data_IF_735674237310
#
_entry.id   IF_735674237310
#
_cell.length_a   1.000
_cell.length_b   1.000
_cell.length_c   1.000
_cell.angle_alpha   90.00
_cell.angle_beta   90.00
_cell.angle_gamma   90.00
#
_symmetry.space_group_name_H-M   'P 1'
#
loop_
_entity.id
_entity.type
_entity.pdbx_description
1 polymer ?
#
# COMPACT_ATOMS: atom_id res chain seq x y z
N UNK A 1 -16.68 -7.24 -18.00
CA UNK A 1 -17.63 -7.24 -16.81
C UNK A 1 -17.13 -5.62 -16.26
N UNK A 2 -17.91 -5.40 -14.97
CA UNK A 2 -18.26 -3.99 -14.66
C UNK A 2 -16.49 -4.13 -13.54
N UNK A 3 -15.83 -2.17 -13.70
CA UNK A 3 -14.85 -2.00 -12.94
C UNK A 3 -15.28 -2.08 -11.49
N UNK A 4 -14.82 -3.09 -10.60
CA UNK A 4 -14.89 -2.98 -8.87
C UNK A 4 -14.90 -1.24 -8.97
N UNK A 5 -15.97 -1.04 -7.48
CA UNK A 5 -16.26 0.19 -6.97
C UNK A 5 -15.02 0.40 -6.28
N UNK A 6 -13.95 -0.77 -6.06
CA UNK A 6 -12.64 -0.30 -5.18
C UNK A 6 -11.43 -0.63 -5.87
N UNK A 7 -11.47 -0.66 -7.29
CA UNK A 7 -10.27 -0.62 -7.83
C UNK A 7 -9.65 1.05 -8.05
N UNK A 8 -10.18 1.45 -7.46
CA UNK A 8 -9.23 3.12 -8.09
C UNK A 8 -8.43 3.25 -6.40
N UNK A 9 -9.85 3.14 -5.61
CA UNK A 9 -8.85 3.07 -4.28
C UNK A 9 -7.39 2.10 -4.15
N UNK A 10 -7.82 0.93 -4.16
CA UNK A 10 -6.95 0.00 -4.47
C UNK A 10 -5.55 0.57 -6.07
N UNK A 11 -5.74 0.80 -6.89
CA UNK A 11 -5.02 1.54 -8.41
C UNK A 11 -4.12 2.62 -7.14
N UNK A 12 -4.74 3.55 -6.54
CA UNK A 12 -3.88 4.70 -5.77
C UNK A 12 -3.62 4.14 -4.62
N UNK A 13 -3.38 3.19 -4.11
CA UNK A 13 -2.71 2.37 -2.69
C UNK A 13 -1.97 1.94 -3.56
N UNK A 14 -1.62 1.77 -4.67
CA UNK A 14 -0.30 0.59 -5.61
C UNK A 14 0.56 1.78 -6.00
N UNK A 15 -0.04 3.22 -6.58
CA UNK A 15 0.87 3.86 -7.05
C UNK A 15 1.22 4.46 -6.32
N UNK A 16 1.01 5.24 -4.83
CA UNK A 16 1.61 6.11 -3.79
C UNK A 16 1.99 5.29 -2.95
N UNK A 17 2.18 4.15 -3.20
CA UNK A 17 3.31 3.19 -2.04
C UNK A 17 4.39 2.98 -3.72
N UNK A 18 4.29 2.92 -4.62
CA UNK A 18 5.53 2.77 -5.55
C UNK A 18 6.27 4.18 -6.37
N UNK A 19 5.03 5.49 -5.39
CA UNK A 19 5.50 6.64 -5.95
C UNK A 19 7.09 7.04 -4.72
N UNK A 20 5.95 6.99 -3.80
CA UNK A 20 7.19 7.19 -2.24
C UNK A 20 8.35 5.58 -2.30
N UNK A 21 8.28 4.87 -2.46
CA UNK A 21 9.28 3.90 -2.97
C UNK A 21 10.87 4.97 -3.87
N UNK A 22 9.99 4.92 -4.89
CA UNK A 22 10.49 5.89 -6.01
C UNK A 22 11.26 7.48 -5.72
N UNK A 23 11.02 7.80 -4.39
CA UNK A 23 11.32 8.99 -3.88
C UNK A 23 12.44 8.37 -3.18
N UNK A 24 12.27 7.59 -2.38
CA UNK A 24 12.91 7.25 -1.19
C UNK A 24 14.37 6.68 -2.07
N UNK A 25 13.96 6.24 -3.16
CA UNK A 25 15.28 5.76 -3.63
C UNK A 25 16.93 6.47 -3.95
N UNK A 26 16.54 7.97 -3.98
CA UNK A 26 17.69 9.40 -3.98
C UNK A 26 18.57 9.10 -2.46
N UNK A 27 17.61 8.67 -1.23
CA UNK A 27 18.06 8.92 -0.28
C UNK A 27 19.55 7.30 0.09
N UNK A 28 19.89 8.25 1.41
CA UNK A 28 21.41 7.66 1.45
C UNK A 28 20.90 6.64 2.69
N UNK A 29 21.88 5.41 3.00
CA UNK A 29 21.32 4.49 3.98
C UNK A 29 20.94 5.22 5.63
N UNK A 30 21.93 6.21 6.08
CA UNK A 30 21.72 7.04 7.18
C UNK A 30 20.66 7.57 7.21
N UNK A 31 19.90 8.28 6.15
CA UNK A 31 18.75 8.71 5.50
C UNK A 31 17.39 7.38 6.01
N UNK A 32 17.36 6.70 4.77
CA UNK A 32 17.04 5.41 5.36
C UNK A 32 16.55 4.80 6.56
N UNK A 33 17.57 4.83 7.12
CA UNK A 33 17.82 4.03 8.79
C UNK A 33 17.48 5.06 9.68
N UNK A 34 17.06 6.23 9.76
CA UNK A 34 16.74 6.97 10.64
C UNK A 34 15.35 6.78 11.17
N UNK A 35 15.33 6.38 12.68
CA UNK A 35 13.84 6.31 13.01
C UNK A 35 13.33 7.79 13.42
N UNK A 36 12.31 8.12 13.36
CA UNK A 36 11.38 9.17 13.26
C UNK A 36 10.35 9.64 14.52
N UNK A 37 10.38 9.82 15.66
CA UNK A 37 9.37 9.75 16.62
C UNK A 37 7.93 10.69 15.92
N UNK A 38 7.04 9.48 16.11
CA UNK A 38 5.84 9.40 15.71
C UNK A 38 5.42 8.23 14.55
N UNK A 39 6.54 8.28 14.24
CA UNK A 39 6.36 7.00 13.03
C UNK A 39 6.38 5.98 13.41
N UNK A 40 6.12 5.13 12.94
CA UNK A 40 6.31 3.03 12.85
C UNK A 40 7.93 3.36 13.15
N UNK A 41 8.30 3.76 12.44
CA UNK A 41 10.20 3.26 12.74
C UNK A 41 10.65 4.55 11.65
N UNK A 42 12.27 4.35 11.20
CA UNK A 42 12.60 4.45 9.70
C UNK A 42 11.60 4.36 8.84
N UNK A 43 12.38 5.29 8.01
CA UNK A 43 11.44 4.86 6.41
C UNK A 43 11.50 3.20 5.56
N UNK A 44 12.61 2.74 6.04
CA UNK A 44 13.10 1.75 5.36
C UNK A 44 11.78 0.55 6.11
N UNK A 45 12.18 0.30 7.33
CA UNK A 45 10.86 -0.36 8.16
C UNK A 45 9.36 -0.04 8.08
N UNK A 46 9.31 1.10 7.95
CA UNK A 46 7.99 1.29 7.81
C UNK A 46 7.74 0.97 6.71
N UNK A 47 8.67 1.31 4.98
CA UNK A 47 8.35 0.79 4.39
C UNK A 47 8.27 -1.07 3.90
N UNK A 48 9.19 -1.61 4.23
CA UNK A 48 9.16 -3.20 4.31
C UNK A 48 7.59 -3.56 4.99
N UNK A 49 7.25 -3.02 6.41
CA UNK A 49 5.79 -3.39 6.83
C UNK A 49 4.67 -3.33 5.94
N UNK A 50 4.71 -1.93 5.29
CA UNK A 50 3.63 -1.68 4.38
C UNK A 50 3.33 -2.30 3.53
N UNK A 51 4.62 -2.74 2.17
CA UNK A 51 4.45 -4.08 1.19
C UNK A 51 4.33 -5.51 1.76
N UNK A 52 5.34 -6.14 3.02
CA UNK A 52 5.00 -6.99 3.77
C UNK A 52 3.63 -7.13 4.30
N UNK A 53 2.55 -5.96 4.51
CA UNK A 53 1.52 -6.19 5.20
C UNK A 53 0.41 -6.07 3.75
N UNK A 54 0.44 -5.63 2.93
CA UNK A 54 0.26 -5.65 1.65
C UNK A 54 -0.07 -7.29 1.05
N UNK A 55 1.30 -8.23 1.01
CA UNK A 55 1.08 -9.05 0.38
C UNK A 55 0.54 -10.35 1.68
N UNK A 56 0.53 -10.16 2.75
CA UNK A 56 -0.14 -10.81 3.89
C UNK A 56 -1.99 -10.89 4.01
N UNK A 57 -2.48 -9.68 3.43
CA UNK A 57 -3.62 -9.22 3.24
C UNK A 57 -4.36 -10.18 1.72
N UNK A 58 -3.37 -9.66 0.72
CA UNK A 58 -3.87 -11.23 -0.24
C UNK A 58 -3.43 -12.31 0.08
N UNK A 59 -2.69 -12.41 0.56
CA UNK A 59 -2.39 -13.86 1.35
C UNK A 59 -3.45 -14.66 1.66
N UNK A 60 -3.64 -14.20 2.67
CA UNK A 60 -5.07 -14.19 3.31
C UNK A 60 -6.71 -14.39 2.72
N UNK A 61 -6.64 -13.05 1.87
CA UNK A 61 -7.60 -13.29 1.05
C UNK A 61 -7.93 -14.23 -0.46
N UNK A 62 -6.98 -14.74 -0.92
CA UNK A 62 -6.65 -15.83 -2.11
C UNK A 62 -6.67 -16.91 -1.74
N UNK A 63 -6.53 -17.10 -0.51
CA UNK A 63 -6.44 -18.49 0.35
C UNK A 63 -4.72 -18.97 -0.40
N UNK A 64 -3.56 -18.66 -0.13
CA UNK A 64 -2.78 -18.58 0.02
C UNK A 64 -1.93 -18.60 -1.53
N UNK A 65 -3.02 -18.57 -2.02
CA UNK A 65 -2.26 -18.20 -4.11
C UNK A 65 -0.84 -16.83 -4.61
N UNK A 66 -1.64 -15.81 -3.23
CA UNK A 66 -0.43 -14.79 -3.37
C UNK A 66 0.72 -14.85 -2.39
N UNK A 67 1.41 -14.99 -3.14
CA UNK A 67 3.09 -15.62 -1.87
C UNK A 67 2.93 -14.76 -0.74
N UNK A 68 3.25 -15.30 0.53
CA UNK A 68 4.04 -13.99 1.14
C UNK A 68 5.31 -13.71 0.90
N UNK A 69 6.51 -12.48 1.23
CA UNK A 69 7.40 -12.30 1.19
C UNK A 69 8.10 -12.26 2.56
N UNK A 70 9.22 -12.39 3.23
CA UNK A 70 10.34 -11.78 3.90
C UNK A 70 10.75 -10.69 3.99
N UNK A 71 10.12 -9.69 4.09
CA UNK A 71 10.14 -8.24 3.70
C UNK A 71 11.19 -7.47 4.88
N UNK A 72 11.84 -8.29 5.94
CA UNK A 72 12.59 -8.00 6.81
C UNK A 72 14.22 -7.54 5.88
N UNK A 73 14.31 -8.73 5.18
CA UNK A 73 15.22 -8.74 4.09
C UNK A 73 15.52 -7.86 2.71
N UNK A 74 14.34 -7.38 2.38
CA UNK A 74 14.03 -6.62 1.43
C UNK A 74 14.84 -5.18 1.54
N UNK A 75 15.38 -4.44 0.58
CA UNK A 75 15.85 -3.55 0.54
C UNK A 75 14.81 -2.37 -0.53
N UNK A 76 14.72 -1.40 -1.05
CA UNK A 76 13.82 -0.66 -1.56
C UNK A 76 13.48 -1.21 -2.93
N UNK A 77 14.76 -1.19 -3.94
CA UNK A 77 14.63 -2.12 -5.08
C UNK A 77 14.01 -3.46 -5.01
N UNK A 78 14.32 -4.34 -4.10
CA UNK A 78 13.24 -5.18 -3.99
C UNK A 78 11.88 -5.55 -3.61
N UNK A 79 11.59 -3.99 -1.91
CA UNK A 79 10.25 -3.29 -2.40
C UNK A 79 9.45 -3.20 -3.33
N UNK A 80 9.80 -2.53 -4.00
CA UNK A 80 9.22 -1.67 -5.21
C UNK A 80 8.49 -2.51 -6.50
N UNK A 81 9.65 -4.17 -6.72
CA UNK A 81 8.99 -4.85 -7.27
C UNK A 81 7.78 -5.61 -6.60
N UNK A 82 8.27 -6.23 -5.40
CA UNK A 82 6.98 -6.81 -4.86
C UNK A 82 5.77 -5.84 -4.87
N UNK A 83 5.88 -4.57 -4.76
CA UNK A 83 4.24 -3.98 -4.12
C UNK A 83 3.84 -4.05 -6.01
N UNK A 84 4.85 -3.28 -7.31
CA UNK A 84 4.31 -4.28 -8.34
C UNK A 84 3.56 -5.49 -8.70
N UNK A 85 3.94 -6.26 -8.04
CA UNK A 85 3.45 -7.42 -8.26
C UNK A 85 2.04 -7.93 -6.99
N UNK A 86 2.15 -6.74 -5.95
CA UNK A 86 0.79 -6.82 -5.19
C UNK A 86 -0.30 -6.27 -5.89
N UNK A 87 0.06 -4.74 -6.21
CA UNK A 87 -0.80 -4.27 -7.41
C UNK A 87 -1.42 -4.65 -8.55
N UNK A 88 -0.79 -5.72 -9.03
CA UNK A 88 -1.29 -6.82 -10.18
C UNK A 88 -2.39 -7.84 -9.00
N UNK A 89 -1.86 -8.10 -8.20
CA UNK A 89 -2.79 -9.27 -7.67
C UNK A 89 -3.95 -8.40 -7.10
N UNK A 90 -3.79 -7.47 -6.35
CA UNK A 90 -5.32 -6.42 -5.93
C UNK A 90 -6.13 -6.67 -7.29
N UNK A 91 -5.27 -6.21 -8.08
CA UNK A 91 -6.28 -5.99 -9.35
C UNK A 91 -7.05 -7.06 -10.05
N UNK A 92 -6.17 -7.89 -9.84
CA UNK A 92 -7.12 -9.74 -10.06
C UNK A 92 -7.93 -9.80 -9.13
N UNK A 93 -7.50 -9.62 -7.97
CA UNK A 93 -8.64 -10.29 -6.85
C UNK A 93 -10.00 -9.33 -6.62
N UNK A 94 -9.58 -8.08 -6.94
CA UNK A 94 -11.01 -7.39 -7.15
C UNK A 94 -11.89 -7.31 -8.34
N UNK A 95 -11.60 -8.22 -9.87
CA UNK A 95 -11.97 -8.41 -10.68
C UNK A 95 -12.97 -9.57 -10.85
N UNK A 96 -12.37 -10.45 -9.53
CA UNK A 96 -14.04 -11.87 -9.17
C UNK A 96 -15.19 -11.33 -8.55
N UNK A 97 -15.76 -11.79 -9.18
CA UNK A 97 -17.48 -11.93 -8.06
C UNK A 97 -17.01 -12.17 -6.33
N UNK A 98 -16.64 -11.25 -5.29
CA UNK A 98 -16.54 -10.97 -4.48
C UNK A 98 -17.97 -10.94 -3.69
N UNK A 99 -18.38 -11.39 -2.46
CA UNK A 99 -19.10 -11.44 -1.46
C UNK A 99 -18.31 -10.31 -0.32
N UNK A 100 -18.36 -9.66 -0.05
CA UNK A 100 -18.31 -8.67 1.05
C UNK A 100 -18.04 -9.20 2.67
N UNK A 101 -19.54 -10.31 2.81
CA UNK A 101 -19.47 -10.23 4.31
C UNK A 101 -18.88 -12.13 4.45
N UNK A 102 -18.52 -13.01 3.33
CA UNK A 102 -17.73 -13.94 3.27
C UNK A 102 -16.57 -14.00 4.41
N UNK A 103 -16.27 -14.67 5.80
CA UNK A 103 -15.63 -14.76 6.27
C UNK A 103 -14.14 -15.28 6.12
N UNK A 104 -13.05 -14.48 5.99
CA UNK A 104 -11.63 -15.14 5.88
C UNK A 104 -11.07 -15.65 7.18
N UNK A 105 -10.28 -16.47 7.03
CA UNK A 105 -9.46 -17.00 8.61
C UNK A 105 -8.35 -16.85 8.14
N UNK A 106 -7.74 -15.79 8.90
CA UNK A 106 -6.05 -15.41 8.64
C UNK A 106 -5.35 -16.37 9.67
N UNK A 107 -4.73 -17.37 9.84
CA UNK A 107 -3.77 -18.18 10.87
C UNK A 107 -2.44 -17.52 11.18
N UNK A 108 -1.91 -17.33 12.37
CA UNK A 108 -0.67 -17.12 12.70
C UNK A 108 0.20 -18.16 13.27
N UNK A 109 1.72 -18.12 13.05
CA UNK A 109 2.39 -19.15 13.51
C UNK A 109 2.29 -19.78 15.14
N UNK A 110 2.06 -18.85 15.65
CA UNK A 110 1.57 -18.34 17.08
C UNK A 110 0.55 -19.12 17.42
N UNK A 111 -0.56 -19.97 16.31
CA UNK A 111 -1.49 -20.63 16.69
C UNK A 111 -3.00 -19.51 17.00
N UNK A 112 -2.92 -18.23 16.73
CA UNK A 112 -4.08 -17.30 16.63
C UNK A 112 -4.27 -17.22 15.03
N UNK A 113 -5.63 -17.27 15.32
CA UNK A 113 -6.34 -17.10 14.37
C UNK A 113 -7.48 -15.66 14.30
N UNK A 114 -7.62 -15.24 13.54
CA UNK A 114 -8.69 -14.04 13.12
C UNK A 114 -9.47 -14.10 11.89
N UNK A 115 -10.80 -14.00 12.05
CA UNK A 115 -11.68 -14.07 11.35
C UNK A 115 -12.89 -12.85 11.46
N UNK A 116 -12.74 -12.49 10.24
CA UNK A 116 -13.10 -11.18 9.41
C UNK A 116 -13.78 -11.54 7.83
N UNK A 117 -14.88 -10.71 7.68
CA UNK A 117 -14.97 -9.98 6.24
C UNK A 117 -14.09 -9.92 5.18
N UNK A 118 -14.71 -10.29 4.46
CA UNK A 118 -13.71 -9.92 2.88
C UNK A 118 -13.51 -8.41 2.82
N UNK A 119 -14.76 -7.54 3.50
CA UNK A 119 -15.10 -5.92 3.18
C UNK A 119 -14.22 -5.44 3.74
N UNK A 120 -14.34 -5.65 5.15
CA UNK A 120 -13.26 -5.10 6.45
C UNK A 120 -11.83 -5.82 6.36
N UNK A 121 -11.34 -6.41 5.71
CA UNK A 121 -9.60 -6.86 5.39
C UNK A 121 -9.43 -6.04 3.82
N UNK A 122 -10.47 -5.40 3.00
CA UNK A 122 -9.35 -4.55 1.90
C UNK A 122 -10.13 -3.21 2.31
N UNK A 123 -10.72 -3.04 3.34
CA UNK A 123 -11.05 -1.76 4.03
C UNK A 123 -9.55 -1.30 5.22
N UNK A 124 -9.43 -2.54 5.60
CA UNK A 124 -8.32 -2.56 6.61
C UNK A 124 -6.80 -2.43 5.78
N UNK A 125 -6.82 -3.13 4.63
CA UNK A 125 -5.40 -2.88 3.70
C UNK A 125 -5.08 -1.46 2.91
N UNK A 126 -6.15 -1.17 2.69
CA UNK A 126 -6.56 0.50 2.16
C UNK A 126 -6.23 1.53 3.71
N UNK A 127 -6.63 1.77 4.78
CA UNK A 127 -6.70 2.10 5.55
C UNK A 127 -5.07 2.14 6.50
N UNK A 128 -4.75 1.25 6.67
CA UNK A 128 -3.44 1.02 7.04
C UNK A 128 -2.06 1.46 6.15
N UNK A 129 -2.47 1.20 4.66
CA UNK A 129 -1.28 1.58 3.53
C UNK A 129 -1.31 3.49 3.83
N UNK A 130 -2.59 3.57 4.02
CA UNK A 130 -2.78 5.35 3.73
C UNK A 130 -2.12 5.64 5.24
N UNK A 131 -2.41 5.16 6.24
CA UNK A 131 -1.92 5.82 7.79
C UNK A 131 0.12 5.52 7.62
N UNK A 132 0.84 4.49 7.28
CA UNK A 132 1.89 4.59 7.07
C UNK A 132 2.50 4.96 5.98
N UNK A 133 1.91 5.46 4.87
CA UNK A 133 2.22 6.30 4.07
C UNK A 133 2.61 7.66 4.40
N UNK A 134 1.70 8.39 5.19
CA UNK A 134 1.66 9.69 5.46
C UNK A 134 2.94 9.28 6.50
N UNK A 135 2.98 8.91 7.39
CA UNK A 135 4.21 8.23 8.41
C UNK A 135 5.24 8.67 7.48
N UNK A 136 5.86 8.07 6.65
CA UNK A 136 6.71 8.03 5.14
C UNK A 136 7.13 9.59 5.01
N UNK A 137 5.44 10.36 5.02
CA UNK A 137 5.48 11.81 3.78
C UNK A 137 5.94 12.73 5.34
N UNK A 138 5.74 12.24 6.60
CA UNK A 138 6.47 12.90 7.78
C UNK A 138 7.89 12.66 8.05
N UNK A 139 8.16 11.51 7.79
CA UNK A 139 9.80 11.08 7.93
C UNK A 139 10.33 11.50 6.95
N UNK A 140 10.04 11.82 5.68
CA UNK A 140 10.55 12.52 4.68
C UNK A 140 10.83 14.15 4.89
N UNK A 141 9.62 14.99 5.14
CA UNK A 141 10.11 16.16 5.57
C UNK A 141 10.87 16.52 6.89
N UNK A 142 11.15 15.86 7.97
CA UNK A 142 11.63 15.85 8.84
C UNK A 142 13.11 15.65 8.74
N UNK A 143 13.48 14.61 7.52
CA UNK A 143 14.66 14.76 6.99
C UNK A 143 14.79 15.65 5.86
N UNK A 144 14.41 16.51 5.75
CA UNK A 144 14.46 17.64 5.00
C UNK A 144 14.32 17.19 3.61
N UNK A 145 13.88 16.59 3.23
CA UNK A 145 13.14 15.81 1.92
C UNK A 145 11.73 15.85 1.78
N UNK A 146 11.74 16.55 0.15
CA UNK A 146 10.71 16.82 0.03
C UNK A 146 9.69 15.33 -0.69
N UNK A 147 8.26 15.25 0.52
CA UNK A 147 7.28 14.05 0.08
C UNK A 147 6.77 14.77 -1.30
N UNK A 148 6.56 12.98 -1.80
CA UNK A 148 5.92 13.31 -3.18
C UNK A 148 4.07 13.34 -3.35
N UNK A 149 3.62 14.35 -3.79
CA UNK A 149 2.39 14.52 -4.23
C UNK A 149 1.66 12.55 -3.89
N UNK A 150 0.72 12.35 -3.29
CA UNK A 150 0.04 10.85 -3.17
C UNK A 150 -1.35 10.74 -3.10
N UNK A 151 -2.20 11.88 -2.94
CA UNK A 151 -3.51 12.34 -3.03
C UNK A 151 -4.39 11.32 -3.71
N UNK A 152 -5.66 10.95 -3.93
CA UNK A 152 -6.14 10.21 -5.28
C UNK A 152 -6.74 11.42 -5.94
N UNK A 153 -6.69 12.69 -6.03
CA UNK A 153 -6.55 13.27 -7.09
C UNK A 153 -5.63 13.90 -7.63
N UNK A 154 -4.01 13.63 -7.74
CA UNK A 154 -3.16 13.48 -8.13
C UNK A 154 -2.87 12.00 -8.60
N UNK A 155 -3.75 10.97 -8.13
CA UNK A 155 -3.93 9.78 -9.04
C UNK A 155 -4.63 10.21 -9.99
N UNK A 156 -5.69 10.79 -9.98
CA UNK A 156 -7.03 10.69 -10.76
C UNK A 156 -6.58 11.82 -12.28
N UNK A 157 -5.56 12.89 -12.17
CA UNK A 157 -5.08 13.84 -12.85
C UNK A 157 -4.35 12.98 -13.85
N UNK A 158 -3.07 11.97 -12.99
CA UNK A 158 -2.30 11.04 -14.07
C UNK A 158 -3.38 10.22 -14.85
N UNK A 159 -4.28 9.07 -14.21
CA UNK A 159 -4.74 8.77 -14.82
C UNK A 159 -5.98 9.39 -16.05
N UNK A 160 -5.65 10.50 -16.23
CA UNK A 160 -6.65 11.59 -17.16
C UNK A 160 -8.45 11.23 -16.86
N UNK A 161 -8.55 10.99 -15.07
CA UNK A 161 -9.41 10.58 -14.47
C UNK A 161 -10.34 12.55 -13.75
N UNK A 162 -9.55 12.62 -13.72
CA UNK A 162 -10.27 14.19 -13.44
C UNK A 162 -10.07 15.47 -14.39
N UNK A 163 -11.02 16.13 -14.50
CA UNK A 163 -11.23 17.22 -15.40
C UNK A 163 -11.60 18.33 -14.88
N UNK A 164 -10.93 19.45 -14.54
CA UNK A 164 -11.36 20.74 -14.23
C UNK A 164 -11.49 21.88 -15.02
N UNK A 165 -13.11 22.11 -14.76
CA UNK A 165 -13.60 23.10 -15.95
C UNK A 165 -13.33 24.69 -14.95
N UNK A 166 -12.82 25.57 -15.65
CA UNK A 166 -12.04 26.61 -15.06
C UNK A 166 -13.56 27.45 -15.22
N UNK A 167 -13.55 28.81 -14.04
CA UNK A 167 -15.07 29.35 -13.87
C UNK A 167 -15.14 30.02 -15.30
N UNK A 168 -16.07 31.05 -16.24
CA UNK A 168 -16.29 31.43 -16.91
C UNK A 168 -15.66 32.98 -16.60
N UNK A 169 -14.92 33.36 -17.84
CA UNK A 169 -14.14 34.70 -17.88
C UNK A 169 -15.08 36.55 -17.64
#
# INVERSE_FOLDING_TARGET
>A
MSRSLLADAFGHHAWATLRLIDTCLSLGPEQLGKGVPGTYGSILETMRHIVGADASYLFALTGGRSPLIDEDQMDLPELRTAMEANGAAWSSFLAQDLDPDVVVVRHRDDGTESHAPVGIRLAQALHHGTDHRSQICTALTTLAAEPPAIDVWDFAELDGRLAEVPPPS
#
